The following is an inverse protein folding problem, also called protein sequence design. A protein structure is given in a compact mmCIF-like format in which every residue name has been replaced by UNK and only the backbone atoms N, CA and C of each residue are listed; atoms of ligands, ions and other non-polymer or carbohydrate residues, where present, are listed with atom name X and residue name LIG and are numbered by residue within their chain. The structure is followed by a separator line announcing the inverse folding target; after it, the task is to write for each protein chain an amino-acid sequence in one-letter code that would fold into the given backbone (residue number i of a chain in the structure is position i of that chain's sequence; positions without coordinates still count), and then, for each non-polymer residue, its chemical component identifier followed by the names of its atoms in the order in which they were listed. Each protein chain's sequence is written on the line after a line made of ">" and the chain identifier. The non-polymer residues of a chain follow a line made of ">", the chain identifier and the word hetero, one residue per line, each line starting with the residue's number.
data_IF_064684219801
#
_entry.id   IF_064684219801
#
_cell.length_a   1.000
_cell.length_b   1.000
_cell.length_c   1.000
_cell.angle_alpha   90.00
_cell.angle_beta   90.00
_cell.angle_gamma   90.00
#
_symmetry.space_group_name_H-M   'P 1'
#
loop_
_entity.id
_entity.type
_entity.pdbx_description
1 polymer ?
#
# COMPACT_ATOMS: atom_id res chain seq x y z
N UNK A 1 0.39 0.87 11.86
CA UNK A 1 -0.10 0.52 11.14
C UNK A 1 0.92 -0.56 10.49
N UNK A 2 0.50 -0.90 9.33
CA UNK A 2 1.29 -2.53 8.81
C UNK A 2 1.77 -2.04 7.18
N UNK A 3 3.24 -2.01 6.64
CA UNK A 3 3.19 -2.05 5.25
C UNK A 3 3.33 -4.13 4.95
N UNK A 4 2.69 -3.83 3.65
CA UNK A 4 2.58 -5.11 3.00
C UNK A 4 3.87 -5.07 1.98
N UNK A 5 4.60 -6.15 1.93
CA UNK A 5 4.88 -6.29 0.79
C UNK A 5 4.81 -7.11 -0.42
N UNK A 6 4.84 -7.60 -1.64
CA UNK A 6 3.90 -8.38 -2.08
C UNK A 6 4.87 -8.81 -3.23
N UNK A 7 6.42 -8.14 -2.93
CA UNK A 7 7.23 -8.41 -4.02
C UNK A 7 7.39 -7.81 -5.16
N UNK A 8 6.63 -7.06 -5.74
CA UNK A 8 6.64 -5.90 -6.38
C UNK A 8 5.83 -4.83 -6.92
N UNK A 9 4.86 -5.04 -5.76
CA UNK A 9 4.08 -3.69 -5.39
C UNK A 9 3.74 -4.07 -3.38
N UNK A 10 3.51 -2.90 -2.98
CA UNK A 10 2.94 -2.73 -1.70
C UNK A 10 1.86 -2.40 -1.48
N UNK A 11 1.16 -2.17 -0.04
CA UNK A 11 -0.20 -1.59 0.54
C UNK A 11 -0.28 -1.25 1.71
N UNK A 12 -0.54 -0.90 2.32
CA UNK A 12 -0.40 -0.19 3.53
C UNK A 12 -1.99 -0.56 4.07
N UNK A 13 -2.15 -0.74 5.84
CA UNK A 13 -2.91 -1.18 6.23
C UNK A 13 -2.95 -0.38 7.61
N UNK A 14 -4.28 0.66 7.65
CA UNK A 14 -4.05 1.41 8.69
C UNK A 14 -5.30 1.53 9.40
N UNK A 15 -5.05 1.49 10.44
CA UNK A 15 -5.85 1.24 12.30
C UNK A 15 -7.17 2.57 11.35
N UNK A 16 -8.22 1.47 11.30
CA UNK A 16 -9.60 2.36 10.99
C UNK A 16 -10.22 3.30 12.09
N UNK A 17 -11.35 3.75 12.04
CA UNK A 17 -12.04 4.52 12.92
C UNK A 17 -13.25 3.74 14.19
N UNK A 18 -13.48 2.48 13.19
CA UNK A 18 -14.36 1.60 13.56
C UNK A 18 -13.70 0.20 14.74
N UNK A 19 -12.86 0.53 14.89
CA UNK A 19 -11.25 -0.34 15.59
C UNK A 19 -11.09 -1.74 14.86
N UNK A 20 -11.35 -1.59 13.41
CA UNK A 20 -10.85 -2.65 11.93
C UNK A 20 -9.63 -2.26 11.82
N UNK A 21 -9.22 -2.21 11.02
CA UNK A 21 -8.00 -1.91 9.78
C UNK A 21 -8.68 -1.53 8.24
N UNK A 22 -8.17 -0.58 7.62
CA UNK A 22 -8.45 -0.75 6.31
C UNK A 22 -6.81 -0.11 5.77
N UNK A 23 -6.95 -1.69 4.36
CA UNK A 23 -6.12 -1.71 3.45
C UNK A 23 -6.16 -1.00 2.53
N UNK A 24 -5.14 -0.66 1.66
CA UNK A 24 -5.46 1.06 0.91
C UNK A 24 -3.36 0.30 -0.02
N UNK A 25 -4.44 0.22 -1.63
CA UNK A 25 -3.09 0.07 -2.38
C UNK A 25 -3.39 0.90 -3.94
N UNK A 26 -2.09 1.60 -4.19
CA UNK A 26 -2.09 2.08 -5.59
C UNK A 26 -1.65 1.48 -6.57
N UNK A 27 -2.52 1.67 -7.88
CA UNK A 27 -1.80 0.86 -9.04
C UNK A 27 -2.47 1.83 -10.33
N UNK A 28 -1.75 0.65 -11.73
CA UNK A 28 -2.48 0.83 -13.04
C UNK A 28 -4.18 0.42 -12.89
N UNK A 29 -4.98 1.21 -13.50
CA UNK A 29 -6.32 1.06 -13.67
C UNK A 29 -6.45 -0.26 -14.62
N UNK A 30 -6.17 -0.31 -15.85
CA UNK A 30 -6.29 -1.54 -16.18
C UNK A 30 -5.57 -3.12 -16.06
N UNK A 31 -4.39 -3.07 -15.52
CA UNK A 31 -3.52 -3.94 -15.09
C UNK A 31 -4.33 -4.24 -13.87
N UNK A 32 -4.67 -3.87 -12.75
CA UNK A 32 -5.02 -3.64 -11.26
C UNK A 32 -6.37 -3.95 -10.94
N UNK A 33 -7.57 -3.37 -12.18
CA UNK A 33 -8.72 -3.21 -12.01
C UNK A 33 -9.64 -3.96 -12.80
N UNK A 34 -9.19 -3.68 -14.26
CA UNK A 34 -9.51 -4.25 -15.39
C UNK A 34 -8.90 -5.75 -15.67
N UNK A 35 -7.82 -6.32 -15.15
CA UNK A 35 -7.24 -7.44 -14.96
C UNK A 35 -6.63 -7.92 -16.68
N UNK A 36 -6.66 -6.75 -17.65
CA UNK A 36 -5.59 -6.62 -18.98
C UNK A 36 -4.32 -6.89 -18.43
N UNK A 37 -4.29 -8.42 -18.88
CA UNK A 37 -2.53 -8.54 -18.62
C UNK A 37 -2.09 -8.61 -20.22
N UNK A 38 -1.46 -8.05 -21.21
CA UNK A 38 -0.89 -7.99 -21.80
C UNK A 38 0.53 -7.58 -21.73
N UNK A 39 1.89 -8.04 -21.79
CA UNK A 39 3.09 -8.20 -21.90
C UNK A 39 3.19 -6.63 -22.58
N UNK A 40 2.15 -6.45 -23.67
CA UNK A 40 2.50 -4.79 -24.20
C UNK A 40 1.94 -3.93 -23.54
N UNK A 41 0.83 -4.05 -22.93
CA UNK A 41 0.15 -3.04 -21.78
C UNK A 41 1.64 -2.58 -20.67
N UNK A 42 1.59 -3.66 -19.98
CA UNK A 42 2.74 -3.59 -18.85
C UNK A 42 4.36 -2.55 -19.33
N UNK A 43 4.11 -2.90 -20.18
CA UNK A 43 5.58 -1.63 -20.88
C UNK A 43 5.20 -0.66 -21.68
N UNK A 44 3.71 -0.31 -22.49
CA UNK A 44 3.43 0.79 -22.76
C UNK A 44 3.14 1.70 -21.13
N UNK A 45 2.52 1.00 -20.45
CA UNK A 45 2.23 1.70 -18.97
C UNK A 45 3.85 2.17 -18.18
N UNK A 46 4.64 1.68 -18.47
CA UNK A 46 6.36 2.28 -18.30
C UNK A 46 6.27 3.64 -19.07
N UNK A 47 5.95 4.08 -20.21
CA UNK A 47 6.23 5.20 -20.96
C UNK A 47 5.24 6.25 -21.05
N UNK A 48 4.16 6.02 -20.82
CA UNK A 48 2.92 6.76 -21.11
C UNK A 48 1.95 6.63 -19.73
N UNK A 49 1.90 8.28 -19.62
CA UNK A 49 0.71 8.32 -18.26
C UNK A 49 -0.73 7.66 -18.64
N UNK A 50 -0.86 6.59 -17.78
CA UNK A 50 -2.41 5.83 -17.85
C UNK A 50 -3.09 6.41 -16.68
N UNK A 51 -4.39 5.95 -16.18
CA UNK A 51 -5.11 6.30 -15.79
C UNK A 51 -4.86 4.92 -14.28
N UNK A 52 -5.10 5.91 -12.97
CA UNK A 52 -4.93 5.05 -11.89
C UNK A 52 -6.39 4.73 -11.50
N UNK A 53 -5.65 3.64 -10.38
CA UNK A 53 -6.93 3.11 -9.12
C UNK A 53 -6.32 3.34 -7.39
N UNK A 54 -7.43 3.62 -7.04
CA UNK A 54 -7.13 3.08 -5.39
C UNK A 54 -7.82 1.97 -5.40
N UNK A 55 -7.01 0.72 -5.00
CA UNK A 55 -7.73 -0.10 -4.12
C UNK A 55 -8.19 0.15 -2.69
N UNK A 56 -8.77 -0.32 -2.15
CA UNK A 56 -9.47 -0.53 -0.69
C UNK A 56 -10.12 -1.61 -0.37
N UNK A 57 -9.79 -2.28 0.92
CA UNK A 57 -10.74 -3.34 1.89
C UNK A 57 -10.20 -2.67 3.24
N UNK A 58 -11.73 -2.96 3.83
CA UNK A 58 -12.08 -3.03 5.39
C UNK A 58 -11.44 -4.44 5.44
N UNK A 59 -10.58 -4.65 6.79
CA UNK A 59 -10.66 -5.46 7.14
C UNK A 59 -10.80 -5.66 8.54
N UNK A 60 -11.55 -6.42 9.45
CA UNK A 60 -12.19 -7.08 10.90
C UNK A 60 -11.26 -6.93 11.76
N UNK A 61 -11.51 -6.52 13.19
CA UNK A 61 -11.13 -7.15 14.36
C UNK A 61 -9.71 -6.02 14.08
N UNK A 62 -8.91 -6.17 15.28
CA UNK A 62 -7.51 -5.44 16.22
C UNK A 62 -6.63 -5.25 15.06
N UNK A 63 -5.80 -4.20 14.84
CA UNK A 63 -4.93 -3.43 14.57
C UNK A 63 -3.78 -4.84 14.96
N UNK A 64 -3.63 -6.13 14.33
CA UNK A 64 -2.53 -6.79 15.03
C UNK A 64 -1.73 -7.89 13.79
N UNK A 65 -0.81 -7.81 13.95
CA UNK A 65 -0.06 -8.51 12.80
C UNK A 65 -0.78 -10.19 11.99
N UNK A 66 -1.16 -11.01 13.58
CA UNK A 66 -1.97 -11.68 13.14
C UNK A 66 -2.97 -11.88 12.49
N UNK A 67 -4.06 -10.86 13.54
CA UNK A 67 -5.34 -10.59 12.65
C UNK A 67 -5.32 -10.27 11.05
N UNK A 68 -4.43 -9.18 10.84
CA UNK A 68 -4.15 -8.85 9.08
C UNK A 68 -3.57 -9.85 8.54
N UNK A 69 -2.91 -11.00 8.54
CA UNK A 69 -2.47 -12.00 7.34
C UNK A 69 -3.38 -12.75 7.71
N UNK A 70 -4.36 -13.55 8.50
CA UNK A 70 -5.47 -13.94 8.18
C UNK A 70 -6.89 -13.56 7.73
N UNK A 71 -6.95 -12.72 7.43
CA UNK A 71 -7.72 -11.55 6.59
C UNK A 71 -7.24 -11.52 5.09
N UNK A 72 -6.25 -11.34 4.33
CA UNK A 72 -5.39 -11.22 3.10
C UNK A 72 -5.64 -12.70 2.05
N UNK A 73 -6.48 -12.16 1.39
CA UNK A 73 -6.44 -13.16 0.45
C UNK A 73 -5.70 -13.42 -0.40
N UNK A 74 -4.51 -12.74 -0.30
CA UNK A 74 -3.35 -12.74 -1.37
C UNK A 74 -2.13 -12.85 -0.25
N UNK A 75 -0.99 -13.41 -1.79
CA UNK A 75 0.49 -13.25 -1.08
C UNK A 75 0.60 -12.15 -0.75
N UNK A 76 1.64 -12.15 0.81
CA UNK A 76 2.49 -10.96 1.12
C UNK A 76 3.90 -11.82 1.36
N UNK A 77 4.87 -11.31 1.04
CA UNK A 77 6.14 -11.56 1.40
C UNK A 77 6.49 -11.18 2.35
N UNK A 78 5.71 -9.99 2.70
CA UNK A 78 6.54 -9.50 4.17
C UNK A 78 5.18 -8.21 4.88
N UNK A 79 5.12 -8.51 6.26
CA UNK A 79 4.79 -7.97 6.81
C UNK A 79 5.34 -7.09 7.92
N UNK A 80 5.19 -5.80 8.03
CA UNK A 80 6.09 -5.21 8.86
C UNK A 80 5.21 -3.91 9.42
N UNK A 81 4.78 -3.91 11.21
CA UNK A 81 4.64 -3.03 11.35
C UNK A 81 5.22 -1.78 11.72
N UNK A 82 4.73 -0.75 11.52
CA UNK A 82 5.34 0.66 11.68
C UNK A 82 4.70 1.42 12.57
N UNK A 83 5.20 2.15 13.84
CA UNK A 83 4.51 2.79 14.69
C UNK A 83 5.09 3.86 14.25
N UNK A 84 3.65 4.65 14.49
CA UNK A 84 3.36 6.48 13.93
C UNK A 84 2.41 6.61 14.71
N UNK A 85 2.01 8.25 14.38
CA UNK A 85 1.27 9.03 15.28
C UNK A 85 -0.13 8.68 14.60
N UNK A 86 -1.47 9.00 15.90
CA UNK A 86 -2.39 8.36 15.03
C UNK A 86 -3.51 9.57 14.59
N UNK A 87 -2.63 10.82 15.06
CA UNK A 87 -3.23 12.28 14.11
C UNK A 87 -2.91 11.76 12.72
N UNK A 88 -1.70 11.87 12.46
CA UNK A 88 -1.00 11.34 11.10
C UNK A 88 -1.97 10.13 10.21
N UNK A 89 -2.45 9.04 11.18
CA UNK A 89 -2.93 8.00 10.25
C UNK A 89 -4.09 8.28 10.02
N UNK A 90 -4.92 8.77 11.12
CA UNK A 90 -6.22 9.25 10.13
C UNK A 90 -5.85 10.86 9.63
N UNK A 91 -5.14 11.70 9.71
CA UNK A 91 -5.18 12.61 8.02
C UNK A 91 -5.05 11.77 6.90
N UNK A 92 -4.22 10.83 7.04
CA UNK A 92 -4.18 10.04 5.59
C UNK A 92 -5.44 8.85 5.18
N UNK A 93 -5.70 8.56 6.28
CA UNK A 93 -7.34 7.83 6.02
C UNK A 93 -8.34 8.70 5.79
N UNK A 94 -8.70 9.40 6.34
CA UNK A 94 -9.89 10.61 5.73
C UNK A 94 -9.42 10.90 4.31
N UNK A 95 -7.95 11.31 4.13
CA UNK A 95 -7.53 11.75 2.73
C UNK A 95 -7.90 10.84 1.41
N UNK A 96 -7.14 9.48 2.03
CA UNK A 96 -7.68 8.18 1.27
C UNK A 96 -9.35 7.67 0.88
N UNK A 97 -9.83 7.77 1.86
CA UNK A 97 -11.25 7.49 1.95
C UNK A 97 -11.78 8.54 1.09
N UNK A 98 -11.82 9.69 0.81
CA UNK A 98 -12.58 10.68 0.51
C UNK A 98 -12.20 10.46 -1.03
N UNK A 99 -10.92 9.95 -1.16
CA UNK A 99 -10.59 9.87 -2.86
C UNK A 99 -11.79 8.37 -3.22
N UNK A 100 -11.52 7.37 -2.08
CA UNK A 100 -12.51 6.60 -2.72
C UNK A 100 -13.64 6.99 -2.71
N UNK A 101 -13.94 7.48 -1.63
CA UNK A 101 -15.89 7.94 -1.82
C UNK A 101 -16.05 8.88 -3.20
N UNK A 102 -15.57 10.18 -3.13
CA UNK A 102 -15.62 10.53 -4.54
C UNK A 102 -15.71 10.43 -5.85
N UNK A 103 -15.09 8.03 -6.31
CA UNK A 103 -15.26 7.84 -7.26
C UNK A 103 -15.80 6.53 -7.40
N UNK A 104 -16.75 6.48 -6.26
CA UNK A 104 -17.33 4.80 -6.02
C UNK A 104 -18.22 4.60 -7.69
N UNK A 105 -18.22 4.99 -8.08
CA UNK A 105 -18.89 5.04 -9.42
C UNK A 105 -18.40 4.32 -10.58
N UNK A 106 -17.12 4.87 -10.45
CA UNK A 106 -16.28 3.78 -11.50
C UNK A 106 -15.67 2.07 -10.38
N UNK A 107 -16.63 1.85 -9.10
CA UNK A 107 -15.87 0.86 -8.04
C UNK A 107 -16.00 -0.21 -8.97
N UNK A 108 -14.79 -0.98 -9.06
CA UNK A 108 -14.72 -2.47 -9.40
C UNK A 108 -14.10 -3.53 -8.76
N UNK A 109 -14.47 -4.65 -7.98
CA UNK A 109 -13.66 -5.48 -7.26
C UNK A 109 -12.65 -6.31 -8.15
N UNK A 110 -11.30 -6.56 -7.67
CA UNK A 110 -10.84 -7.47 -8.40
C UNK A 110 -9.83 -8.54 -7.23
N UNK A 111 -10.68 -9.49 -7.71
CA UNK A 111 -10.24 -10.94 -6.44
C UNK A 111 -9.22 -11.60 -6.31
N UNK A 112 -8.16 -11.17 -7.73
CA UNK A 112 -6.86 -11.40 -7.37
C UNK A 112 -6.03 -10.77 -7.05
N UNK A 113 -6.23 -9.28 -6.46
CA UNK A 113 -5.54 -8.14 -5.37
C UNK A 113 -6.33 -8.30 -4.07
N UNK A 114 -8.02 -8.90 -4.03
CA UNK A 114 -8.63 -9.21 -3.01
C UNK A 114 -8.95 -7.36 -2.52
N UNK A 115 -9.08 -6.39 -3.42
CA UNK A 115 -9.58 -5.21 -3.18
C UNK A 115 -10.70 -4.87 -3.87
N UNK A 116 -11.22 -3.45 -3.52
CA UNK A 116 -11.64 -2.82 -4.56
C UNK A 116 -11.35 -1.87 -4.89
N UNK A 117 -11.48 -1.45 -6.38
CA UNK A 117 -10.57 -0.60 -6.78
C UNK A 117 -11.80 0.72 -7.34
N UNK A 118 -11.19 1.80 -6.99
CA UNK A 118 -11.84 3.33 -7.52
C UNK A 118 -11.13 3.83 -8.69
N UNK A 119 -11.33 5.06 -9.35
CA UNK A 119 -10.19 5.73 -10.47
C UNK A 119 -9.73 6.89 -8.98
N UNK A 120 -8.38 7.04 -9.35
CA UNK A 120 -7.76 7.58 -8.40
C UNK A 120 -6.73 9.23 -9.13
N UNK A 121 -7.11 10.15 -8.75
CA UNK A 121 -7.53 11.60 -9.85
C UNK A 121 -5.63 11.62 -10.05
N UNK A 122 -4.35 11.30 -9.51
CA UNK A 122 -3.65 10.98 -10.65
C UNK A 122 -3.47 10.46 -11.17
N UNK A 123 -2.31 10.50 -12.48
CA UNK A 123 -2.37 9.77 -13.06
C UNK A 123 -1.13 8.36 -12.77
N UNK A 124 -0.97 7.44 -13.48
CA UNK A 124 0.18 6.14 -13.17
C UNK A 124 1.08 6.21 -14.33
N UNK A 125 2.59 6.18 -14.03
CA UNK A 125 3.75 5.74 -14.79
C UNK A 125 4.73 5.15 -14.14
N UNK A 126 6.14 4.84 -14.61
CA UNK A 126 6.95 4.42 -14.12
C UNK A 126 7.66 5.28 -13.05
N UNK A 127 7.59 6.66 -12.70
CA UNK A 127 8.25 7.31 -11.73
C UNK A 127 7.17 7.53 -10.65
N UNK A 128 5.82 6.92 -11.13
CA UNK A 128 4.82 7.37 -10.03
C UNK A 128 3.97 6.04 -10.17
N UNK A 129 4.82 5.18 -9.27
CA UNK A 129 4.17 3.65 -9.44
C UNK A 129 3.71 3.20 -8.17
N UNK A 130 2.95 1.95 -8.02
CA UNK A 130 2.26 1.67 -6.56
C UNK A 130 3.31 1.87 -5.45
N UNK A 131 4.93 1.63 -5.12
CA UNK A 131 5.79 1.57 -4.23
C UNK A 131 6.22 2.68 -4.51
N UNK A 132 5.81 4.09 -5.04
CA UNK A 132 6.91 5.55 -4.93
C UNK A 132 4.86 6.39 -4.51
N UNK A 133 4.17 5.99 -4.75
CA UNK A 133 2.58 6.18 -3.92
C UNK A 133 2.86 5.58 -2.57
N UNK A 134 3.30 4.65 -2.49
CA UNK A 134 3.27 4.01 -0.99
C UNK A 134 4.09 5.11 -0.55
N UNK A 135 5.34 5.12 -0.61
CA UNK A 135 6.75 5.80 -0.17
C UNK A 135 6.16 7.37 0.23
N UNK A 136 5.35 7.82 -0.72
CA UNK A 136 4.41 9.21 -0.25
C UNK A 136 4.14 8.96 0.62
N UNK A 137 2.78 8.13 0.98
CA UNK A 137 2.05 7.50 2.07
C UNK A 137 2.82 7.65 3.52
N UNK A 138 4.08 7.19 3.32
CA UNK A 138 4.53 6.52 4.67
C UNK A 138 5.49 7.84 4.89
N UNK A 139 6.08 9.03 3.68
CA UNK A 139 6.22 10.16 4.30
C UNK A 139 5.09 11.02 4.75
N UNK A 140 4.08 11.07 4.56
CA UNK A 140 2.53 11.76 5.66
C UNK A 140 2.93 11.12 6.66
N UNK A 141 3.21 10.16 6.75
CA UNK A 141 3.13 9.16 7.88
C UNK A 141 4.48 9.92 8.77
N UNK A 142 5.10 10.61 8.21
CA UNK A 142 6.43 11.40 9.52
C UNK A 142 7.89 10.05 8.79
N UNK A 143 7.37 8.94 8.57
CA UNK A 143 8.50 7.62 8.26
C UNK A 143 9.74 8.64 6.99
N UNK A 144 11.01 7.88 7.23
CA UNK A 144 11.90 8.20 6.41
C UNK A 144 12.07 6.96 5.45
N UNK A 145 11.85 7.39 4.26
CA UNK A 145 11.88 6.44 3.03
C UNK A 145 12.98 6.51 1.78
N UNK A 146 14.04 5.55 2.18
CA UNK A 146 15.03 5.44 0.76
C UNK A 146 14.82 5.61 -0.11
N UNK A 147 14.98 6.08 -1.50
CA UNK A 147 14.50 6.03 -2.45
C UNK A 147 15.54 5.86 -3.61
N UNK A 148 15.23 5.50 -4.77
CA UNK A 148 13.52 5.09 -5.14
C UNK A 148 13.68 3.70 -4.87
N UNK A 149 11.73 3.64 -4.88
CA UNK A 149 11.37 2.28 -4.28
C UNK A 149 10.95 1.73 -5.67
N UNK A 150 11.60 1.01 -6.55
CA UNK A 150 11.08 0.64 -7.69
C UNK A 150 10.86 -0.88 -7.62
N UNK A 151 11.17 -1.86 -6.91
CA UNK A 151 10.99 -3.16 -6.90
C UNK A 151 10.79 -3.46 -5.24
N UNK A 152 10.04 -2.66 -4.51
CA UNK A 152 9.56 -3.45 -2.85
C UNK A 152 10.94 -3.49 -2.21
N UNK A 153 11.53 -2.95 -2.64
CA UNK A 153 13.11 -2.82 -1.84
C UNK A 153 13.16 -1.85 -1.13
N UNK A 154 12.42 -1.79 0.13
CA UNK A 154 11.57 -0.63 1.43
C UNK A 154 13.09 -0.67 2.26
N UNK A 155 13.62 0.55 2.48
CA UNK A 155 13.97 0.90 3.89
C UNK A 155 13.50 1.85 4.55
N UNK A 156 12.89 1.66 5.45
CA UNK A 156 11.81 2.55 5.96
C UNK A 156 12.02 2.65 7.55
N UNK A 157 12.48 4.13 7.80
CA UNK A 157 12.69 4.46 9.29
C UNK A 157 11.49 4.89 10.31
N UNK A 158 11.25 4.42 11.67
CA UNK A 158 9.69 5.05 11.91
C UNK A 158 9.83 6.86 11.74
N UNK A 159 9.33 7.50 12.56
CA UNK A 159 9.28 9.07 12.89
C UNK A 159 9.98 8.98 14.09
N UNK A 160 10.54 9.78 14.39
CA UNK A 160 11.85 10.17 15.32
C UNK A 160 11.00 10.21 16.50
N UNK A 161 10.93 9.22 17.51
CA UNK A 161 10.28 9.83 18.36
C UNK A 161 10.74 10.55 19.74
N UNK A 162 10.42 11.05 20.55
CA UNK A 162 10.87 11.60 22.02
C UNK A 162 11.73 10.96 22.60
N UNK A 163 11.41 9.48 22.54
CA UNK A 163 11.80 8.26 23.26
C UNK A 163 12.43 7.31 23.18
N UNK A 164 12.39 7.22 21.53
CA UNK A 164 13.92 5.77 21.34
C UNK A 164 15.18 6.41 21.03
N UNK A 165 15.55 6.12 22.48
CA UNK A 165 16.63 5.33 22.87
C UNK A 165 17.37 4.07 22.82
N UNK A 166 16.40 3.14 22.48
CA UNK A 166 16.60 1.94 22.62
C UNK A 166 16.33 0.99 21.07
N UNK A 167 15.62 0.74 20.41
CA UNK A 167 15.37 0.58 19.10
C UNK A 167 14.99 1.44 17.71
N UNK A 168 16.26 1.83 17.16
CA UNK A 168 16.03 2.18 15.55
C UNK A 168 15.66 0.90 14.88
N UNK A 169 14.58 0.47 15.03
CA UNK A 169 13.93 -0.03 14.34
C UNK A 169 14.19 0.02 12.61
N UNK A 170 15.23 0.23 11.99
CA UNK A 170 15.55 -0.07 10.95
C UNK A 170 15.12 -1.17 10.03
N UNK A 171 13.71 -1.34 9.68
CA UNK A 171 13.36 -2.28 9.00
C UNK A 171 13.96 -2.65 7.49
N UNK A 172 15.38 -3.13 7.72
CA UNK A 172 15.94 -3.60 6.19
C UNK A 172 15.38 -5.05 5.95
N UNK A 173 14.56 -4.76 5.18
CA UNK A 173 14.06 -5.88 4.22
C UNK A 173 14.98 -6.60 3.42
N UNK A 174 15.44 -7.65 4.05
CA UNK A 174 16.00 -9.14 3.70
C UNK A 174 14.75 -10.14 3.18
N UNK A 175 15.51 -9.74 1.89
CA UNK A 175 15.04 -11.17 1.20
C UNK A 175 15.11 -12.57 1.39
N UNK A 176 14.27 -13.27 2.35
CA UNK A 176 14.17 -14.45 2.34
C UNK A 176 12.92 -15.18 2.84
N UNK A 177 12.28 -15.64 2.02
CA UNK A 177 11.67 -16.64 2.02
C UNK A 177 11.15 -17.63 0.68
N UNK A 178 11.31 -18.77 0.07
CA UNK A 178 11.31 -19.55 -0.66
C UNK A 178 9.57 -19.75 -1.25
N UNK A 179 9.25 -19.72 -2.41
CA UNK A 179 7.80 -19.62 -2.55
C UNK A 179 7.27 -21.23 -2.60
N UNK A 180 6.13 -21.38 -2.01
CA UNK A 180 5.63 -22.45 -1.74
C UNK A 180 5.35 -23.24 -3.65
N UNK A 181 6.09 -24.36 -3.58
CA UNK A 181 5.55 -24.78 -5.26
C UNK A 181 4.20 -25.06 -5.46
#
# INVERSE_FOLDING_TARGET
>A
MFLLDHGRHASLVLPGRDGGVVRYAYGDWRYYAQREMGVSEASAAVLWPTRAGLGRRQLRGPSAAASVRRQLGVWVEGLYEVIVDAGRIEALLIRLDSVHEANLETRIYNAAYDLEFVHHPSVYWALHNSNEVVAVWLKELGCRVRRPVIFSNWTVEPPPGENNSLFDIVIVLSKKTEKPR
#
